data_IF_065645113270
#
_entry.id   IF_065645113270
#
_cell.length_a   1.000
_cell.length_b   1.000
_cell.length_c   1.000
_cell.angle_alpha   90.00
_cell.angle_beta   90.00
_cell.angle_gamma   90.00
#
_symmetry.space_group_name_H-M   'P 1'
#
loop_
_entity.id
_entity.type
_entity.pdbx_description
1 polymer ?
#
# COMPACT_ATOMS: atom_id res chain seq x y z
N UNK A 1 1.99 -34.50 -30.24
CA UNK A 1 2.48 -33.69 -29.24
C UNK A 1 2.17 -32.80 -28.60
N UNK A 2 1.08 -32.78 -27.75
CA UNK A 2 0.05 -31.64 -27.26
C UNK A 2 0.48 -30.50 -26.72
N UNK A 3 -0.14 -29.54 -26.80
CA UNK A 3 0.20 -28.06 -26.06
C UNK A 3 0.84 -28.14 -24.82
N UNK A 4 0.53 -28.79 -23.96
CA UNK A 4 0.45 -29.50 -22.54
C UNK A 4 1.62 -29.82 -22.34
N UNK A 5 2.68 -30.13 -22.91
CA UNK A 5 3.66 -30.92 -22.87
C UNK A 5 4.85 -29.70 -22.84
N UNK A 6 4.86 -28.48 -24.31
CA UNK A 6 5.28 -27.26 -23.67
C UNK A 6 5.31 -25.94 -23.11
N UNK A 7 4.40 -25.93 -22.58
CA UNK A 7 3.80 -25.39 -21.43
C UNK A 7 4.67 -25.80 -19.93
N UNK A 8 4.54 -27.43 -19.61
CA UNK A 8 5.46 -27.88 -18.42
C UNK A 8 6.92 -27.57 -18.71
N UNK A 9 7.31 -27.66 -20.10
CA UNK A 9 8.84 -27.58 -20.47
C UNK A 9 9.58 -25.92 -19.90
N UNK A 10 8.64 -25.21 -20.40
CA UNK A 10 8.66 -23.63 -20.19
C UNK A 10 8.64 -23.03 -18.68
N UNK A 11 7.87 -23.42 -18.11
CA UNK A 11 7.86 -23.68 -16.74
C UNK A 11 8.37 -24.23 -15.65
N UNK A 12 9.00 -25.30 -16.23
CA UNK A 12 9.96 -26.03 -15.27
C UNK A 12 11.75 -25.21 -16.05
N UNK A 13 11.49 -24.80 -17.04
CA UNK A 13 12.93 -24.42 -17.34
C UNK A 13 13.25 -22.69 -16.30
N UNK A 14 12.23 -21.92 -16.43
CA UNK A 14 12.10 -20.70 -15.87
C UNK A 14 12.54 -21.36 -13.64
N UNK A 15 11.59 -21.97 -13.75
CA UNK A 15 11.94 -22.27 -12.35
C UNK A 15 13.65 -23.04 -12.02
N UNK A 16 13.78 -23.77 -12.58
CA UNK A 16 15.45 -24.37 -12.61
C UNK A 16 16.35 -23.46 -13.25
N UNK A 17 15.96 -22.52 -14.20
CA UNK A 17 17.25 -21.37 -14.61
C UNK A 17 17.13 -20.53 -13.36
N UNK A 18 16.53 -19.99 -12.27
CA UNK A 18 15.97 -19.22 -11.26
C UNK A 18 16.83 -19.56 -10.30
N UNK A 19 16.90 -20.89 -10.07
CA UNK A 19 17.87 -22.16 -9.02
C UNK A 19 19.69 -22.26 -9.66
N UNK A 20 19.41 -21.72 -11.01
CA UNK A 20 20.67 -21.81 -11.37
C UNK A 20 21.65 -21.19 -11.26
N UNK A 21 20.77 -19.08 -11.42
CA UNK A 21 21.23 -17.99 -11.46
C UNK A 21 21.79 -17.84 -10.05
N UNK A 22 21.45 -18.24 -9.52
CA UNK A 22 21.54 -18.42 -7.96
C UNK A 22 23.27 -18.73 -7.26
N UNK A 23 23.43 -19.85 -8.36
CA UNK A 23 24.42 -20.46 -7.67
C UNK A 23 25.91 -19.85 -8.46
N UNK A 24 26.00 -18.73 -8.97
CA UNK A 24 27.22 -17.82 -9.24
C UNK A 24 27.47 -16.76 -8.74
N UNK A 25 26.69 -15.79 -8.25
CA UNK A 25 26.87 -14.41 -7.79
C UNK A 25 28.02 -14.89 -6.86
N UNK A 26 28.74 -14.70 -6.99
CA UNK A 26 30.46 -14.53 -6.05
C UNK A 26 30.39 -13.08 -6.06
N UNK A 27 30.19 -12.99 -3.94
CA UNK A 27 30.51 -11.67 -3.79
C UNK A 27 30.00 -10.40 -3.01
N UNK A 28 28.71 -11.07 -3.33
CA UNK A 28 27.66 -9.48 -2.40
C UNK A 28 26.49 -10.40 -1.84
N UNK A 29 26.50 -10.44 -0.29
CA UNK A 29 25.39 -10.86 0.51
C UNK A 29 25.83 -10.44 2.04
N UNK A 30 24.68 -10.73 2.93
CA UNK A 30 25.17 -10.49 4.02
C UNK A 30 25.07 -11.88 4.94
N UNK A 31 25.91 -12.13 4.78
CA UNK A 31 25.98 -13.16 5.90
C UNK A 31 26.15 -13.35 7.34
N UNK A 32 24.62 -13.89 7.86
CA UNK A 32 24.51 -13.80 9.25
C UNK A 32 24.54 -15.33 10.29
N UNK A 33 24.75 -15.14 11.33
CA UNK A 33 25.19 -16.15 12.24
C UNK A 33 23.61 -16.60 12.93
N UNK A 34 23.29 -17.71 12.78
CA UNK A 34 22.01 -17.71 14.09
C UNK A 34 22.28 -19.23 14.60
N UNK A 35 22.25 -18.60 16.23
CA UNK A 35 22.62 -19.56 17.22
C UNK A 35 21.11 -20.56 17.79
N UNK A 36 20.93 -21.82 17.65
CA UNK A 36 19.73 -22.30 18.17
C UNK A 36 20.21 -23.37 19.17
N UNK A 37 19.20 -23.36 20.03
CA UNK A 37 19.42 -24.84 20.91
C UNK A 37 19.25 -26.33 20.30
N UNK A 38 18.83 -25.96 19.27
CA UNK A 38 18.10 -27.34 18.21
C UNK A 38 17.68 -26.96 16.76
N UNK A 39 18.82 -27.17 16.16
CA UNK A 39 19.31 -26.70 14.70
C UNK A 39 18.15 -27.29 13.66
N UNK A 40 17.03 -28.78 14.74
CA UNK A 40 16.52 -29.22 13.71
C UNK A 40 17.05 -30.08 12.49
N UNK A 41 16.07 -30.35 11.61
CA UNK A 41 16.42 -31.01 10.22
C UNK A 41 17.27 -29.66 9.19
N UNK A 42 17.50 -28.40 9.37
CA UNK A 42 18.23 -28.05 9.03
C UNK A 42 19.27 -28.44 8.12
N UNK A 43 19.53 -27.90 7.60
CA UNK A 43 20.70 -28.57 6.17
C UNK A 43 21.05 -27.43 5.13
N UNK A 44 22.28 -27.48 5.14
CA UNK A 44 23.10 -26.84 4.05
C UNK A 44 22.32 -26.43 2.78
N UNK A 45 22.38 -25.40 2.14
CA UNK A 45 21.08 -25.18 0.38
C UNK A 45 19.60 -25.26 1.00
N UNK A 46 19.11 -25.52 2.08
CA UNK A 46 17.86 -24.83 2.91
C UNK A 46 17.70 -23.45 2.40
N UNK A 47 16.71 -23.38 2.16
CA UNK A 47 16.10 -22.01 1.99
C UNK A 47 15.64 -21.13 3.32
N UNK A 48 16.15 -19.79 3.24
CA UNK A 48 15.90 -18.76 4.28
C UNK A 48 14.18 -17.96 4.04
N UNK A 49 13.57 -17.63 4.78
CA UNK A 49 12.43 -16.87 3.81
C UNK A 49 12.05 -16.05 5.06
N UNK A 50 11.62 -14.75 4.39
CA UNK A 50 11.36 -13.50 5.26
C UNK A 50 9.71 -13.49 4.41
N UNK A 51 8.52 -13.43 5.71
CA UNK A 51 7.34 -13.53 5.05
C UNK A 51 6.95 -14.99 4.55
N UNK A 52 6.62 -14.98 3.08
CA UNK A 52 6.50 -15.33 1.75
C UNK A 52 7.66 -15.58 0.67
N UNK A 53 8.55 -14.64 0.75
CA UNK A 53 9.88 -14.67 -0.06
C UNK A 53 10.75 -15.58 0.43
N UNK A 54 11.50 -16.32 -0.43
CA UNK A 54 12.78 -16.66 -0.45
C UNK A 54 13.98 -15.61 -0.08
N UNK A 55 14.36 -15.69 0.62
CA UNK A 55 15.46 -14.11 0.41
C UNK A 55 16.85 -14.36 0.60
N UNK A 56 17.23 -15.87 0.56
CA UNK A 56 18.99 -16.36 0.62
C UNK A 56 18.42 -17.89 1.05
N UNK A 57 20.05 -18.42 1.36
CA UNK A 57 20.20 -19.46 1.49
C UNK A 57 20.84 -20.09 2.85
N UNK A 58 20.90 -21.05 3.38
CA UNK A 58 21.65 -21.48 4.54
C UNK A 58 22.91 -22.17 3.89
N UNK A 59 24.15 -21.64 4.14
CA UNK A 59 25.41 -22.09 3.73
C UNK A 59 25.75 -23.36 4.79
N UNK A 60 25.44 -23.16 6.04
CA UNK A 60 26.02 -24.01 6.31
C UNK A 60 25.50 -24.34 8.08
N UNK A 61 25.59 -25.66 8.55
CA UNK A 61 24.88 -25.61 9.55
C UNK A 61 25.79 -26.98 11.03
N UNK A 62 26.07 -26.15 12.03
CA UNK A 62 27.48 -26.72 12.84
C UNK A 62 27.81 -26.38 14.16
N UNK A 63 26.94 -27.70 14.79
CA UNK A 63 26.74 -26.97 16.40
C UNK A 63 26.14 -26.28 17.17
N UNK A 64 24.58 -26.19 16.64
CA UNK A 64 24.10 -25.45 16.78
C UNK A 64 23.71 -23.99 16.46
N UNK A 65 24.24 -23.59 15.72
CA UNK A 65 24.99 -22.43 14.90
C UNK A 65 24.64 -22.62 13.48
N UNK A 66 23.45 -21.57 12.60
CA UNK A 66 23.47 -22.01 11.04
C UNK A 66 23.79 -20.31 10.52
N UNK A 67 24.81 -20.71 9.66
CA UNK A 67 25.47 -19.71 8.73
C UNK A 67 24.54 -19.34 7.37
N UNK A 68 23.78 -18.21 7.84
CA UNK A 68 22.81 -18.14 6.44
C UNK A 68 23.36 -17.05 5.97
N UNK A 69 23.33 -16.70 4.60
CA UNK A 69 23.76 -16.05 3.12
C UNK A 69 22.47 -15.23 2.88
N UNK A 70 22.03 -14.01 3.11
CA UNK A 70 20.66 -13.40 2.57
C UNK A 70 21.27 -12.45 0.92
N UNK A 71 20.74 -12.65 0.22
CA UNK A 71 20.52 -11.87 -0.69
C UNK A 71 21.16 -10.35 -1.31
N UNK A 72 21.71 -9.90 -1.74
CA UNK A 72 22.53 -8.05 -1.48
C UNK A 72 20.86 -7.60 -1.78
N UNK A 73 20.19 -7.38 -2.57
CA UNK A 73 19.16 -7.28 -2.75
C UNK A 73 18.06 -7.06 -1.21
N UNK A 74 18.58 -8.19 -0.55
CA UNK A 74 17.43 -8.03 1.03
C UNK A 74 18.25 -8.53 1.82
N UNK A 75 19.73 -7.52 2.01
CA UNK A 75 19.82 -7.51 3.10
C UNK A 75 19.44 -6.49 4.41
N UNK A 76 19.11 -5.51 3.73
CA UNK A 76 18.42 -4.47 4.42
C UNK A 76 17.10 -5.11 5.21
N UNK A 77 16.60 -6.50 4.75
CA UNK A 77 15.40 -6.80 5.76
C UNK A 77 16.15 -7.32 7.15
N UNK A 78 17.36 -7.59 7.32
CA UNK A 78 17.58 -8.13 8.30
C UNK A 78 18.51 -6.60 9.49
N UNK A 79 18.16 -6.88 10.81
CA UNK A 79 18.25 -5.60 11.66
C UNK A 79 18.79 -6.46 12.79
N UNK A 80 19.37 -5.63 13.59
CA UNK A 80 19.66 -6.38 14.99
C UNK A 80 18.36 -6.65 16.01
N UNK A 81 16.92 -6.20 15.52
CA UNK A 81 16.30 -6.65 16.27
C UNK A 81 15.57 -8.18 15.57
N UNK A 82 15.87 -8.26 14.18
CA UNK A 82 15.53 -9.38 13.05
C UNK A 82 15.30 -10.82 14.49
N UNK A 83 14.32 -11.60 14.25
CA UNK A 83 14.29 -12.65 15.02
C UNK A 83 13.92 -14.24 14.02
N UNK A 84 15.12 -15.23 14.17
CA UNK A 84 14.74 -16.47 13.92
C UNK A 84 14.21 -17.01 13.95
N UNK A 85 13.52 -18.20 13.14
CA UNK A 85 13.14 -19.60 14.35
C UNK A 85 13.24 -20.44 12.94
N UNK A 86 13.27 -21.60 13.15
CA UNK A 86 13.25 -23.28 12.48
C UNK A 86 11.97 -23.64 12.37
N UNK A 87 11.20 -23.25 10.79
CA UNK A 87 9.81 -23.88 10.54
C UNK A 87 10.25 -25.20 10.14
N UNK A 88 9.56 -26.58 10.69
CA UNK A 88 10.14 -27.57 10.54
C UNK A 88 8.90 -28.61 9.63
N UNK A 89 8.76 -29.41 8.65
CA UNK A 89 8.07 -30.81 8.62
C UNK A 89 8.58 -31.99 8.23
N UNK A 90 8.33 -32.81 8.45
CA UNK A 90 8.51 -34.38 8.37
C UNK A 90 9.80 -34.81 7.29
N UNK A 91 9.55 -33.80 6.70
CA UNK A 91 10.60 -33.80 5.32
C UNK A 91 12.04 -32.64 4.93
N UNK A 92 11.35 -31.62 6.15
CA UNK A 92 12.11 -30.18 5.17
C UNK A 92 11.84 -28.95 6.53
N UNK A 93 13.20 -28.47 6.84
CA UNK A 93 13.30 -27.50 7.55
C UNK A 93 13.61 -26.27 6.86
N UNK A 94 13.48 -25.18 7.02
CA UNK A 94 13.45 -23.90 6.89
C UNK A 94 13.81 -22.60 7.59
N UNK A 95 14.76 -22.08 7.40
CA UNK A 95 14.81 -20.69 8.62
C UNK A 95 14.50 -19.76 8.15
N UNK A 96 13.59 -19.03 8.98
CA UNK A 96 12.25 -17.85 9.01
C UNK A 96 13.04 -17.12 9.94
N UNK A 97 13.03 -15.61 9.25
CA UNK A 97 13.00 -14.49 10.30
C UNK A 97 11.89 -13.46 10.36
N UNK A 98 11.53 -12.79 10.84
CA UNK A 98 10.80 -11.45 11.12
C UNK A 98 11.75 -10.15 11.77
N UNK A 99 11.62 -8.60 11.44
CA UNK A 99 11.47 -8.14 11.91
C UNK A 99 10.64 -6.90 12.78
N UNK A 100 10.71 -6.86 13.97
CA UNK A 100 10.29 -6.10 14.70
C UNK A 100 10.11 -5.00 14.45
N UNK A 101 9.25 -3.78 14.83
CA UNK A 101 9.07 -2.30 13.87
C UNK A 101 9.94 -1.83 14.70
N UNK A 102 10.71 -1.92 15.80
CA UNK A 102 10.94 -1.18 16.47
C UNK A 102 12.59 -0.73 16.92
N UNK A 103 13.47 -1.90 16.38
CA UNK A 103 14.89 -2.79 16.30
C UNK A 103 15.64 -3.16 15.12
N UNK A 104 16.91 -2.12 15.73
CA UNK A 104 18.32 -2.15 15.49
C UNK A 104 18.66 -1.35 14.26
N UNK A 105 19.91 -0.84 14.51
CA UNK A 105 21.16 -0.61 13.28
C UNK A 105 20.75 -1.63 11.81
N UNK A 106 21.83 -1.47 10.99
CA UNK A 106 22.20 -2.05 9.95
C UNK A 106 22.85 -3.56 10.43
N UNK A 107 22.69 -4.48 10.29
CA UNK A 107 23.66 -5.36 10.80
C UNK A 107 25.34 -5.71 9.96
N UNK A 108 26.25 -5.60 10.58
CA UNK A 108 27.26 -6.30 10.18
C UNK A 108 27.38 -7.48 9.42
N UNK A 109 27.97 -7.91 8.33
CA UNK A 109 28.67 -9.55 7.77
C UNK A 109 28.98 -10.13 9.37
N UNK A 110 28.39 -11.26 9.38
CA UNK A 110 29.15 -12.06 10.45
C UNK A 110 28.32 -11.97 11.55
N UNK A 111 27.21 -11.16 11.50
CA UNK A 111 26.28 -10.53 13.09
C UNK A 111 25.81 -11.76 13.51
N UNK A 112 25.57 -11.97 14.82
CA UNK A 112 24.99 -13.05 15.33
C UNK A 112 24.35 -12.75 16.33
N UNK A 113 22.82 -13.69 15.86
CA UNK A 113 21.34 -13.73 16.72
C UNK A 113 21.32 -15.03 17.24
N UNK A 114 20.56 -14.92 18.08
CA UNK A 114 20.05 -16.22 18.88
C UNK A 114 18.53 -16.21 18.46
N UNK A 115 18.91 -17.65 17.97
CA UNK A 115 17.79 -18.38 17.27
C UNK A 115 16.13 -18.78 18.46
N UNK A 116 14.98 -18.28 18.01
CA UNK A 116 14.07 -18.82 18.62
C UNK A 116 13.54 -20.36 18.90
N UNK A 117 12.71 -21.27 19.85
CA UNK A 117 12.67 -22.09 19.87
C UNK A 117 11.41 -22.63 18.39
N UNK A 118 10.53 -21.48 18.71
CA UNK A 118 9.08 -21.48 17.68
C UNK A 118 9.30 -20.13 17.20
N UNK A 119 8.21 -19.57 16.36
CA UNK A 119 7.90 -19.15 16.12
C UNK A 119 7.26 -17.95 16.90
N UNK A 120 7.62 -16.40 17.03
CA UNK A 120 7.47 -15.83 18.04
C UNK A 120 5.60 -15.29 17.42
N UNK A 121 5.27 -15.04 18.66
CA UNK A 121 3.79 -14.47 18.21
C UNK A 121 3.83 -13.51 17.30
N UNK A 122 2.91 -13.10 16.53
CA UNK A 122 3.16 -11.90 15.33
C UNK A 122 3.02 -10.62 16.75
N UNK A 123 3.67 -9.53 16.15
CA UNK A 123 3.22 -7.86 16.99
C UNK A 123 2.42 -8.10 17.18
N UNK A 124 1.43 -8.07 18.44
CA UNK A 124 0.17 -7.23 18.42
C UNK A 124 -0.29 -6.34 17.56
N UNK A 125 0.67 -5.24 17.16
CA UNK A 125 0.75 -3.78 16.36
C UNK A 125 0.42 -4.41 14.93
N UNK A 126 1.15 -5.66 14.47
CA UNK A 126 1.30 -5.82 13.27
C UNK A 126 -0.24 -6.61 12.72
N UNK A 127 -1.54 -6.34 13.00
CA UNK A 127 -2.76 -6.95 12.09
C UNK A 127 -2.43 -6.87 11.21
N UNK A 128 -2.16 -8.55 10.76
CA UNK A 128 -1.81 -9.56 9.18
C UNK A 128 -2.82 -8.11 8.55
N UNK A 129 -1.95 -7.91 7.31
CA UNK A 129 -3.13 -7.78 6.00
C UNK A 129 -4.67 -8.25 5.99
N UNK A 130 -5.40 -6.73 6.22
CA UNK A 130 -6.70 -7.43 5.89
C UNK A 130 -6.60 -7.69 4.45
N UNK A 131 -7.62 -9.46 4.22
CA UNK A 131 -7.62 -9.81 3.13
C UNK A 131 -8.72 -9.00 1.82
N UNK A 132 -7.81 -9.01 0.94
CA UNK A 132 -8.60 -7.94 -0.11
C UNK A 132 -9.71 -8.74 -0.81
N UNK A 133 -10.95 -7.98 -0.57
CA UNK A 133 -12.21 -8.77 -1.23
C UNK A 133 -12.64 -7.40 -2.55
N UNK A 134 -12.85 -8.01 -2.99
CA UNK A 134 -13.83 -6.37 -4.28
C UNK A 134 -14.80 -6.06 -3.72
N UNK A 135 -15.01 -5.16 -3.60
CA UNK A 135 -16.01 -4.16 -3.30
C UNK A 135 -17.64 -4.52 -4.02
N UNK A 136 -18.08 -5.22 -3.88
CA UNK A 136 -19.05 -5.76 -4.54
C UNK A 136 -20.55 -4.92 -4.79
N UNK A 137 -20.21 -4.21 -3.53
CA UNK A 137 -21.15 -3.08 -3.07
C UNK A 137 -20.18 -1.65 -2.83
N UNK A 138 -20.62 -0.81 -3.58
CA UNK A 138 -19.39 0.36 -3.37
C UNK A 138 -20.26 0.77 -2.26
N UNK A 139 -19.35 1.80 -1.61
CA UNK A 139 -20.37 2.55 -0.40
C UNK A 139 -20.73 3.33 -1.12
N UNK A 140 -22.18 4.34 -0.55
CA UNK A 140 -22.99 4.80 -1.39
C UNK A 140 -22.27 6.32 -1.43
N UNK A 141 -21.26 7.06 -0.39
CA UNK A 141 -20.72 7.91 -0.44
C UNK A 141 -19.43 8.02 -1.36
N UNK A 142 -18.52 6.91 -1.94
CA UNK A 142 -17.60 6.95 -3.15
C UNK A 142 -18.35 7.34 -4.56
N UNK A 143 -17.22 8.47 -4.46
CA UNK A 143 -17.51 9.10 -5.93
C UNK A 143 -16.56 9.39 -6.63
N UNK A 144 -17.02 9.73 -8.34
CA UNK A 144 -15.22 10.03 -8.94
C UNK A 144 -15.43 11.23 -8.77
N UNK A 145 -14.47 12.24 -9.11
CA UNK A 145 -14.54 13.72 -9.38
C UNK A 145 -13.65 13.21 -10.65
N UNK A 146 -14.40 14.25 -11.58
CA UNK A 146 -13.67 15.12 -12.94
C UNK A 146 -13.24 16.30 -12.94
N UNK A 147 -12.22 16.69 -13.35
CA UNK A 147 -11.76 18.32 -13.52
C UNK A 147 -11.49 18.16 -15.00
N UNK A 148 -11.66 19.48 -15.48
CA UNK A 148 -11.18 19.93 -16.53
C UNK A 148 -10.95 21.19 -16.86
N UNK A 149 -9.42 21.40 -16.51
CA UNK A 149 -8.89 22.57 -16.50
C UNK A 149 -8.22 22.92 -18.21
N UNK A 150 -8.46 24.51 -18.42
CA UNK A 150 -8.17 25.07 -20.01
C UNK A 150 -7.31 25.99 -19.23
N UNK A 151 -6.26 26.20 -19.90
CA UNK A 151 -5.12 27.04 -19.54
C UNK A 151 -5.25 28.15 -20.21
N UNK A 152 -4.71 29.42 -19.95
CA UNK A 152 -4.77 30.56 -20.75
C UNK A 152 -3.07 30.57 -21.39
N UNK A 153 -3.06 30.04 -22.09
CA UNK A 153 -1.35 29.86 -23.02
C UNK A 153 -1.81 30.42 -24.52
N UNK A 154 -1.28 30.65 -24.87
CA UNK A 154 -0.95 30.92 -26.69
C UNK A 154 -1.50 30.22 -27.70
N UNK A 155 -1.35 28.78 -26.98
CA UNK A 155 -1.82 27.74 -27.85
C UNK A 155 -2.69 27.02 -26.37
N UNK A 156 -4.40 27.55 -26.46
CA UNK A 156 -4.87 27.07 -25.03
C UNK A 156 -4.88 25.43 -24.80
N UNK A 157 -4.20 25.02 -23.88
CA UNK A 157 -4.46 23.35 -23.30
C UNK A 157 -5.26 22.76 -21.94
N UNK A 158 -6.02 22.16 -22.55
CA UNK A 158 -6.95 21.01 -21.86
C UNK A 158 -6.01 20.31 -20.91
N UNK A 159 -5.80 20.26 -19.41
CA UNK A 159 -5.93 19.09 -18.63
C UNK A 159 -6.90 18.62 -17.96
N UNK A 160 -6.87 16.99 -18.16
CA UNK A 160 -8.04 16.53 -17.65
C UNK A 160 -7.48 15.61 -16.67
N UNK A 161 -7.96 15.58 -15.48
CA UNK A 161 -7.66 14.44 -14.06
C UNK A 161 -8.80 14.40 -13.42
N UNK A 162 -9.07 12.70 -13.04
CA UNK A 162 -9.74 11.69 -12.67
C UNK A 162 -9.08 11.47 -11.08
N UNK A 163 -10.19 11.10 -10.29
CA UNK A 163 -9.76 10.79 -8.99
C UNK A 163 -10.57 10.27 -8.10
N UNK A 164 -10.45 9.20 -7.12
CA UNK A 164 -11.58 9.33 -6.09
C UNK A 164 -11.76 10.68 -5.13
N UNK A 165 -13.08 10.31 -4.97
CA UNK A 165 -13.56 11.28 -3.91
C UNK A 165 -14.67 10.97 -2.77
N UNK A 166 -15.22 11.53 -2.47
CA UNK A 166 -16.51 11.17 -1.11
C UNK A 166 -17.19 12.29 -0.15
N UNK A 167 -18.57 11.85 -0.36
CA UNK A 167 -19.50 12.90 0.01
C UNK A 167 -18.98 12.92 1.42
N UNK A 168 -18.82 13.81 1.88
CA UNK A 168 -18.16 14.48 3.22
C UNK A 168 -19.23 15.01 4.18
N UNK A 169 -20.31 15.81 3.43
CA UNK A 169 -21.67 15.91 3.81
C UNK A 169 -22.72 16.08 3.39
N UNK A 170 -23.97 15.50 3.93
CA UNK A 170 -25.51 15.93 3.09
C UNK A 170 -26.08 16.75 3.37
N UNK A 171 -26.54 18.03 3.15
CA UNK A 171 -26.97 18.91 4.02
C UNK A 171 -29.23 18.75 3.77
N UNK A 172 -29.60 18.88 4.19
CA UNK A 172 -31.18 18.89 4.12
C UNK A 172 -31.72 19.29 3.21
N UNK A 173 -31.06 20.47 2.68
CA UNK A 173 -31.74 21.31 0.92
C UNK A 173 -30.88 20.30 0.08
N UNK A 174 -30.24 19.33 0.42
CA UNK A 174 -29.83 18.41 -0.82
C UNK A 174 -28.17 18.70 -1.40
N UNK A 175 -27.89 19.38 -0.76
CA UNK A 175 -26.54 19.98 -0.77
C UNK A 175 -25.38 19.30 -0.40
N UNK A 176 -24.79 18.57 -1.39
CA UNK A 176 -23.61 17.87 -0.92
C UNK A 176 -21.96 18.64 -0.94
N UNK A 177 -21.23 18.28 0.53
CA UNK A 177 -19.72 18.31 0.12
C UNK A 177 -19.20 17.45 0.17
N UNK A 178 -18.56 17.68 -0.94
CA UNK A 178 -17.58 16.56 -1.82
C UNK A 178 -15.77 17.18 -1.71
N UNK A 179 -15.45 15.27 -0.86
CA UNK A 179 -14.05 16.36 -0.36
C UNK A 179 -13.01 15.50 -1.02
N UNK A 180 -12.13 15.69 -1.96
CA UNK A 180 -10.83 15.03 -2.75
C UNK A 180 -9.61 15.35 -2.40
N UNK A 181 -8.48 14.63 -2.95
CA UNK A 181 -7.14 14.65 -3.22
C UNK A 181 -7.46 16.60 -3.72
N UNK A 182 -6.25 17.03 -2.92
CA UNK A 182 -5.99 18.35 -3.80
C UNK A 182 -5.02 18.38 -4.90
N UNK A 183 -4.40 17.53 -5.38
CA UNK A 183 -4.10 17.65 -7.13
C UNK A 183 -4.98 17.50 -7.89
N UNK A 184 -6.11 17.14 -7.44
CA UNK A 184 -7.07 17.25 -8.61
C UNK A 184 -7.00 18.78 -9.42
N UNK A 185 -6.74 20.07 -8.05
CA UNK A 185 -6.92 21.43 -8.52
C UNK A 185 -5.49 21.89 -8.68
N UNK A 186 -4.11 21.18 -8.80
CA UNK A 186 -3.09 21.79 -8.69
C UNK A 186 -2.76 22.20 -10.36
N UNK A 187 -2.73 23.30 -10.83
CA UNK A 187 -1.60 23.46 -12.04
C UNK A 187 -0.93 24.41 -11.77
N UNK A 188 0.12 24.82 -13.03
CA UNK A 188 1.51 25.58 -13.14
C UNK A 188 1.08 26.63 -14.20
N UNK A 189 -0.01 27.41 -13.71
CA UNK A 189 0.06 28.40 -15.47
C UNK A 189 -1.50 29.56 -14.15
N UNK A 190 -1.68 30.30 -15.98
CA UNK A 190 -3.08 31.46 -15.58
C UNK A 190 -4.12 30.14 -15.85
N UNK A 191 -5.37 30.29 -15.38
CA UNK A 191 -6.39 29.43 -16.42
C UNK A 191 -7.52 30.39 -16.80
N UNK A 192 -8.02 29.83 -17.61
CA UNK A 192 -8.98 30.01 -18.56
C UNK A 192 -10.43 30.15 -18.50
N UNK A 193 -9.96 28.53 -18.08
CA UNK A 193 -12.03 27.98 -17.19
C UNK A 193 -11.05 27.03 -16.71
N UNK A 194 -12.05 26.59 -15.63
CA UNK A 194 -11.81 24.94 -14.88
C UNK A 194 -13.63 24.94 -14.87
N UNK A 195 -13.62 22.96 -14.80
CA UNK A 195 -14.91 22.79 -14.77
C UNK A 195 -15.01 21.51 -14.10
N UNK A 196 -15.42 21.29 -12.22
CA UNK A 196 -15.29 20.41 -12.09
C UNK A 196 -17.08 19.34 -12.03
N UNK A 197 -16.49 17.78 -12.21
CA UNK A 197 -18.27 17.25 -12.21
C UNK A 197 -17.64 15.88 -11.37
N UNK A 198 -18.52 15.34 -10.73
CA UNK A 198 -18.84 14.82 -9.81
C UNK A 198 -19.38 13.51 -10.25
N UNK A 199 -19.02 12.08 -10.43
CA UNK A 199 -20.27 11.20 -10.94
C UNK A 199 -20.21 10.42 -9.42
N UNK A 200 -21.55 10.45 -9.32
CA UNK A 200 -22.08 9.22 -8.52
C UNK A 200 -22.05 7.75 -8.74
N UNK A 201 -22.07 6.93 -7.82
CA UNK A 201 -22.04 5.61 -7.97
C UNK A 201 -23.35 5.00 -8.74
N UNK A 202 -24.54 5.93 -8.73
CA UNK A 202 -26.14 5.84 -9.20
C UNK A 202 -25.81 6.01 -10.83
N UNK A 203 -24.66 6.64 -11.07
CA UNK A 203 -24.13 6.68 -12.96
C UNK A 203 -24.40 8.35 -12.62
N UNK A 204 -25.31 9.15 -11.71
CA UNK A 204 -25.59 10.33 -12.22
C UNK A 204 -24.23 11.47 -12.08
N UNK A 205 -23.96 12.40 -13.38
CA UNK A 205 -23.41 13.18 -13.46
C UNK A 205 -23.87 14.96 -12.96
N UNK A 206 -22.96 14.82 -11.63
CA UNK A 206 -23.22 16.92 -11.27
C UNK A 206 -21.93 17.55 -11.25
N UNK A 207 -22.59 18.73 -11.72
CA UNK A 207 -21.57 19.92 -11.68
C UNK A 207 -21.52 20.50 -10.20
N UNK A 208 -20.03 20.91 -10.00
CA UNK A 208 -19.61 20.86 -8.75
C UNK A 208 -18.66 21.97 -8.56
N UNK A 209 -19.02 22.81 -7.47
CA UNK A 209 -18.31 23.89 -7.34
C UNK A 209 -17.20 24.01 -6.45
N UNK A 210 -15.51 24.12 -6.44
CA UNK A 210 -14.96 24.23 -6.05
C UNK A 210 -15.13 25.27 -4.51
N UNK A 211 -14.95 25.16 -3.80
CA UNK A 211 -15.08 26.51 -2.06
C UNK A 211 -13.80 26.63 -1.56
N UNK A 212 -13.09 25.83 -1.59
CA UNK A 212 -11.84 25.81 -0.84
C UNK A 212 -10.65 24.51 -1.66
N UNK A 213 -9.13 25.44 -1.28
CA UNK A 213 -8.34 24.28 -1.77
C UNK A 213 -7.53 24.84 -0.28
N UNK A 214 -7.44 23.62 0.33
CA UNK A 214 -6.27 23.80 1.75
C UNK A 214 -5.59 22.53 1.57
N UNK A 215 -4.56 22.57 0.74
CA UNK A 215 -3.44 21.55 0.64
C UNK A 215 -3.11 20.95 1.65
N UNK A 216 -3.03 19.32 1.87
CA UNK A 216 -3.75 18.86 1.02
C UNK A 216 -4.77 18.36 0.05
N UNK A 217 -5.98 19.29 0.70
CA UNK A 217 -7.28 19.17 -0.03
C UNK A 217 -8.04 19.65 -0.56
N UNK A 218 -9.05 19.54 -1.53
CA UNK A 218 -10.10 20.27 -2.57
C UNK A 218 -11.17 19.56 -1.26
N UNK A 219 -12.09 21.09 -1.59
CA UNK A 219 -13.59 21.05 -1.65
C UNK A 219 -14.63 21.42 -2.03
N UNK A 220 -15.66 20.59 -2.35
CA UNK A 220 -16.20 20.91 -3.52
C UNK A 220 -18.07 21.13 -2.89
N UNK A 221 -18.69 21.50 -3.69
CA UNK A 221 -20.14 21.67 -3.39
C UNK A 221 -20.85 21.06 -4.32
N UNK A 222 -21.92 20.44 -4.41
CA UNK A 222 -22.54 19.75 -5.30
C UNK A 222 -24.21 20.76 -4.84
N UNK A 223 -24.76 21.39 -5.50
CA UNK A 223 -26.24 21.87 -5.22
C UNK A 223 -27.35 21.26 -5.19
N UNK A 224 -28.27 21.26 -4.79
CA UNK A 224 -29.94 20.75 -4.79
C UNK A 224 -30.11 18.93 -5.57
N UNK A 225 -29.42 18.73 -4.69
CA UNK A 225 -29.48 16.77 -5.44
C UNK A 225 -30.10 16.44 -5.05
N UNK A 226 -31.35 15.22 -5.55
CA UNK A 226 -32.37 14.39 -5.04
C UNK A 226 -31.30 13.13 -3.89
N UNK A 227 -30.07 13.23 -3.94
CA UNK A 227 -29.26 12.11 -3.16
C UNK A 227 -29.50 12.50 -1.11
N UNK A 228 -30.08 11.22 -0.90
CA UNK A 228 -30.65 10.73 0.20
C UNK A 228 -30.30 9.81 0.93
N UNK A 229 -28.97 9.20 0.75
CA UNK A 229 -27.98 8.54 1.34
C UNK A 229 -26.91 8.99 2.49
N UNK A 230 -26.35 8.45 2.69
CA UNK A 230 -25.29 8.94 3.38
C UNK A 230 -23.96 9.54 3.70
N UNK A 231 -23.77 10.34 4.14
CA UNK A 231 -22.35 10.79 4.08
C UNK A 231 -20.75 9.40 4.70
N UNK A 232 -19.81 9.61 3.72
CA UNK A 232 -19.00 9.01 4.05
C UNK A 232 -18.33 9.12 6.13
N UNK A 233 -18.23 8.10 6.41
CA UNK A 233 -17.91 7.33 7.61
C UNK A 233 -16.56 7.98 8.18
N UNK A 234 -16.23 9.54 8.41
CA UNK A 234 -15.09 9.60 8.48
C UNK A 234 -13.86 8.81 9.43
N UNK A 235 -13.10 8.60 9.44
CA UNK A 235 -12.53 6.81 10.24
C UNK A 235 -10.67 7.46 10.73
N UNK A 236 -10.03 6.89 11.32
CA UNK A 236 -9.95 7.37 12.47
C UNK A 236 -9.09 8.26 13.20
N UNK A 237 -8.07 8.11 14.38
CA UNK A 237 -6.79 8.38 14.84
C UNK A 237 -5.79 7.97 13.77
N UNK A 238 -4.85 8.39 14.11
CA UNK A 238 -3.56 8.74 13.18
C UNK A 238 -3.22 7.21 12.56
N UNK A 239 -2.93 6.53 11.50
CA UNK A 239 -3.15 5.49 11.39
C UNK A 239 -1.89 5.01 11.71
N UNK A 240 -1.55 3.32 12.63
CA UNK A 240 -0.56 3.15 13.09
C UNK A 240 0.47 2.71 12.08
N UNK A 241 1.80 2.18 12.14
CA UNK A 241 2.56 2.10 11.74
C UNK A 241 2.04 0.58 11.10
N UNK A 242 2.65 -0.07 10.11
CA UNK A 242 2.10 -1.62 10.06
C UNK A 242 1.02 -1.63 9.98
N UNK A 243 0.01 -0.78 10.11
CA UNK A 243 -1.35 -1.29 9.77
C UNK A 243 -2.07 -1.58 8.36
N UNK A 244 -1.99 -2.79 8.40
CA UNK A 244 -3.02 -3.59 6.92
C UNK A 244 -4.04 -2.33 6.62
N UNK A 245 -4.64 -1.99 5.03
CA UNK A 245 -5.69 -1.44 4.76
C UNK A 245 -6.12 -1.95 3.48
N UNK A 246 -7.34 -2.15 3.27
CA UNK A 246 -7.64 -2.68 2.13
C UNK A 246 -7.71 -1.19 0.83
N UNK A 247 -6.93 -0.69 -0.05
CA UNK A 247 -7.55 0.18 -1.49
C UNK A 247 -8.78 -0.23 -2.50
N UNK A 248 -9.19 0.72 -2.67
CA UNK A 248 -9.77 0.67 -3.62
C UNK A 248 -9.91 1.30 -4.68
N UNK A 249 -9.82 1.15 -5.84
CA UNK A 249 -10.11 2.20 -7.46
C UNK A 249 -11.40 2.25 -7.77
N UNK A 250 -11.59 3.15 -8.87
CA UNK A 250 -13.07 3.55 -9.71
C UNK A 250 -13.54 2.05 -10.06
N UNK A 251 -13.19 1.28 -10.40
CA UNK A 251 -13.64 -0.21 -10.78
C UNK A 251 -13.85 -1.02 -9.98
N UNK A 252 -13.78 -0.97 -8.43
CA UNK A 252 -14.34 -1.74 -6.98
C UNK A 252 -12.97 -2.61 -7.42
N UNK A 253 -12.05 -2.77 -8.04
CA UNK A 253 -10.84 -3.59 -7.06
C UNK A 253 -10.15 -3.57 -6.16
N UNK A 254 -9.93 -4.41 -5.56
CA UNK A 254 -9.53 -3.81 -3.98
C UNK A 254 -8.39 -4.83 -4.07
N UNK A 255 -7.34 -4.05 -3.31
CA UNK A 255 -5.56 -4.22 -2.94
C UNK A 255 -5.47 -4.20 -1.58
N UNK A 256 -4.56 -4.95 -1.29
CA UNK A 256 -3.94 -4.87 0.15
C UNK A 256 -2.43 -4.02 -0.15
N UNK A 257 -2.99 -3.60 1.29
CA UNK A 257 -1.66 -2.35 1.35
C UNK A 257 -1.15 -2.56 2.87
N UNK A 258 -0.28 -1.78 3.34
CA UNK A 258 0.56 -1.75 4.97
C UNK A 258 0.62 -0.03 5.03
N UNK A 259 0.47 0.69 5.89
CA UNK A 259 0.84 1.80 6.35
C UNK A 259 2.12 1.56 6.61
N UNK A 260 3.30 2.08 6.19
CA UNK A 260 4.86 2.07 6.08
C UNK A 260 4.98 4.08 6.30
N UNK A 261 6.03 3.79 7.26
CA UNK A 261 6.86 5.61 7.14
C UNK A 261 6.18 6.43 6.55
N UNK A 262 4.84 6.56 6.48
CA UNK A 262 3.91 7.89 6.60
C UNK A 262 3.48 7.56 5.40
N UNK A 263 3.87 6.50 4.66
CA UNK A 263 2.97 6.16 3.16
C UNK A 263 2.26 4.88 2.99
N UNK A 264 1.93 4.55 1.81
CA UNK A 264 1.29 3.23 1.73
C UNK A 264 2.34 2.89 0.95
N UNK A 265 2.56 1.21 1.65
CA UNK A 265 3.66 0.12 0.47
C UNK A 265 2.51 -0.51 -0.32
N UNK A 266 2.81 -0.38 -1.50
CA UNK A 266 2.01 -1.26 -2.73
C UNK A 266 2.57 -1.72 -3.70
N UNK A 267 2.10 -2.59 -4.06
CA UNK A 267 2.68 -3.25 -5.18
C UNK A 267 3.22 -2.25 -6.87
N UNK A 268 4.02 -2.37 -7.21
CA UNK A 268 4.33 -0.93 -7.99
C UNK A 268 3.53 -1.18 -9.09
N UNK A 269 2.13 -1.47 -9.15
CA UNK A 269 1.46 -1.53 -10.38
C UNK A 269 0.23 -1.54 -10.00
N UNK A 270 0.44 -0.44 -9.15
CA UNK A 270 -1.41 -0.17 -8.63
C UNK A 270 -1.26 0.75 -8.92
N UNK A 271 -2.62 1.36 -9.28
CA UNK A 271 -3.33 2.55 -10.36
C UNK A 271 -3.13 3.93 -9.45
N UNK A 272 -3.40 4.96 -9.99
CA UNK A 272 -3.48 6.17 -9.31
C UNK A 272 -5.36 6.70 -8.72
N UNK A 273 -4.83 7.41 -7.71
CA UNK A 273 -6.35 7.78 -7.14
C UNK A 273 -7.12 7.12 -6.30
N UNK A 274 -6.78 6.13 -5.76
CA UNK A 274 -7.37 4.61 -4.83
C UNK A 274 -7.50 5.50 -3.99
N UNK A 275 -8.85 4.79 -3.47
CA UNK A 275 -9.07 5.41 -1.64
C UNK A 275 -8.73 4.40 -0.75
N UNK A 276 -8.03 4.77 -0.15
CA UNK A 276 -8.03 3.57 1.49
C UNK A 276 -9.21 3.42 2.07
N UNK A 277 -9.28 2.38 2.25
CA UNK A 277 -10.70 1.39 3.57
C UNK A 277 -9.73 0.66 4.91
N UNK A 278 -10.27 1.48 5.87
CA UNK A 278 -9.89 0.94 7.46
C UNK A 278 -11.81 -0.35 7.50
N UNK A 279 -11.33 -1.82 7.47
CA UNK A 279 -12.25 -2.29 8.37
C UNK A 279 -13.64 -2.25 6.80
N UNK A 280 -13.40 -2.25 5.63
CA UNK A 280 -14.23 -2.46 4.26
C UNK A 280 -14.87 -1.38 3.95
N UNK A 281 -15.41 -0.62 5.69
CA UNK A 281 -16.04 0.17 5.26
C UNK A 281 -15.98 1.91 5.26
N UNK A 282 -14.98 1.90 6.13
CA UNK A 282 -14.59 3.72 7.03
C UNK A 282 -13.08 4.02 6.20
N UNK A 283 -13.26 5.04 5.85
CA UNK A 283 -12.39 5.86 4.80
C UNK A 283 -11.21 6.50 6.02
N UNK A 284 -9.78 5.95 5.26
CA UNK A 284 -8.71 6.52 6.04
C UNK A 284 -7.89 7.67 5.30
N UNK A 285 -7.92 7.89 4.08
CA UNK A 285 -7.74 8.73 3.32
C UNK A 285 -7.19 8.46 1.76
N UNK A 286 -6.77 9.17 1.07
CA UNK A 286 -6.82 8.93 -0.64
C UNK A 286 -4.54 8.49 -0.77
N UNK A 287 -5.01 7.71 -2.27
CA UNK A 287 -3.42 7.77 -2.78
C UNK A 287 -3.67 9.04 -3.54
N UNK A 288 -2.20 9.63 -3.90
CA UNK A 288 -1.41 10.66 -4.41
C UNK A 288 -0.91 10.35 -5.88
N UNK A 289 -0.59 10.78 -6.94
CA UNK A 289 -0.12 10.09 -7.97
C UNK A 289 1.91 10.55 -7.32
N UNK A 290 2.95 9.81 -7.85
CA UNK A 290 4.03 10.05 -7.84
C UNK A 290 4.01 11.37 -8.76
N UNK A 291 4.75 12.22 -7.42
CA UNK A 291 5.10 13.81 -8.81
C UNK A 291 6.35 14.09 -7.99
N UNK A 292 7.54 13.31 -9.14
CA UNK A 292 9.05 13.65 -8.67
C UNK A 292 9.67 12.32 -9.04
N UNK A 293 11.19 12.40 -8.10
CA UNK A 293 11.70 11.44 -8.01
C UNK A 293 12.01 10.62 -7.13
N UNK A 294 10.69 10.24 -6.12
CA UNK A 294 10.05 9.75 -4.86
C UNK A 294 9.46 8.92 -5.23
N UNK A 295 9.89 7.48 -5.58
CA UNK A 295 9.00 6.38 -5.76
C UNK A 295 8.07 5.62 -4.72
N UNK A 296 6.61 6.12 -4.57
CA UNK A 296 6.22 5.55 -3.69
C UNK A 296 4.63 6.47 -3.54
N UNK A 297 3.77 6.03 -3.27
CA UNK A 297 2.22 6.28 -3.23
C UNK A 297 2.13 6.95 -1.62
N UNK A 298 2.21 8.30 -1.80
CA UNK A 298 2.17 9.36 -1.13
C UNK A 298 0.77 9.68 -0.67
N UNK A 299 0.62 9.26 1.00
CA UNK A 299 -0.62 8.94 1.83
C UNK A 299 -1.13 10.21 2.25
N UNK A 300 -2.37 10.48 2.32
CA UNK A 300 -3.34 12.05 2.50
C UNK A 300 -4.57 11.15 3.28
N UNK A 301 -4.16 11.47 5.07
CA UNK A 301 -5.32 11.22 6.44
C UNK A 301 -6.29 12.04 6.28
N UNK A 302 -7.61 11.38 5.85
CA UNK A 302 -8.68 12.00 6.39
C UNK A 302 -8.82 12.72 7.61
N UNK A 303 -7.98 12.29 8.72
CA UNK A 303 -7.60 12.84 10.02
C UNK A 303 -7.43 14.36 9.51
N UNK A 304 -7.99 15.29 10.45
CA UNK A 304 -7.83 16.78 9.83
C UNK A 304 -8.49 17.30 8.70
N UNK A 305 -9.31 16.80 7.75
CA UNK A 305 -9.73 17.74 6.93
C UNK A 305 -11.15 18.14 7.34
N UNK A 306 -11.18 17.77 8.96
CA UNK A 306 -12.63 18.37 9.59
C UNK A 306 -12.39 20.30 9.71
N UNK A 307 -11.41 20.46 9.93
CA UNK A 307 -11.33 22.05 9.85
C UNK A 307 -11.57 22.60 8.24
N UNK A 308 -11.52 22.07 6.70
CA UNK A 308 -11.54 22.11 5.94
C UNK A 308 -13.28 22.87 5.57
N UNK A 309 -13.85 21.02 6.13
CA UNK A 309 -15.32 20.90 5.85
C UNK A 309 -16.11 21.99 6.95
N UNK A 310 -15.65 22.16 7.82
CA UNK A 310 -16.09 22.86 8.85
C UNK A 310 -16.02 25.15 7.90
N UNK A 311 -15.00 25.19 7.42
CA UNK A 311 -15.02 26.47 6.83
C UNK A 311 -16.26 26.69 5.81
N UNK A 312 -16.09 25.24 4.79
CA UNK A 312 -16.59 25.31 3.76
C UNK A 312 -18.19 25.75 4.23
N UNK A 313 -18.47 24.52 5.36
CA UNK A 313 -20.00 25.36 5.90
C UNK A 313 -20.70 26.29 6.29
N UNK A 314 -19.46 26.74 7.00
CA UNK A 314 -19.49 28.18 7.10
C UNK A 314 -19.64 29.33 6.26
N UNK A 315 -18.85 29.10 5.12
CA UNK A 315 -18.66 29.89 3.35
C UNK A 315 -20.25 29.74 3.11
N UNK A 316 -21.12 28.77 3.54
CA UNK A 316 -22.01 28.18 2.76
C UNK A 316 -24.05 28.70 3.51
N UNK A 317 -23.57 29.07 4.74
CA UNK A 317 -24.53 29.93 5.34
C UNK A 317 -24.55 31.07 5.76
#
# INVERSE_FOLDING_TARGET
ITLGAVLLLVVATATLGGVWVLRQSGGGGLTVRVVFQDTKNLRADDDVIYGDAIVGRVESVESGAVIARIATEHALLVHEGSRFWIQSAPAMAILVFDTPMLSGGNVEPGHEFKGLAEQPEPDPKLAPAPTPRRLTDRPPWLCELRSTLELNTEWTETQRRKSAAVIASVRANGDLIVLAPGWVTEYSGELADERYRVELISGDTLVAELITTRLPWAVFLVRETAYDDVAAPFWPDALGEGQGLVLTDLEGDAFTATYVDGGIDLPADTGQGLLALIEGFNVAGFTLPNVGADTGVRWLPLNGAGSAIEEARTKLD
#
